data_IF_573316221315
#
_entry.id   IF_573316221315
#
_cell.length_a   1.000
_cell.length_b   1.000
_cell.length_c   1.000
_cell.angle_alpha   90.00
_cell.angle_beta   90.00
_cell.angle_gamma   90.00
#
_symmetry.space_group_name_H-M   'P 1'
#
loop_
_entity.id
_entity.type
_entity.pdbx_description
1 polymer ?
#
# COMPACT_ATOMS: atom_id res chain seq x y z
N UNK A 1 -41.36 -7.96 -24.87
CA UNK A 1 -41.17 -9.47 -24.00
C UNK A 1 -39.66 -9.21 -23.64
N UNK A 2 -39.34 -10.14 -22.71
CA UNK A 2 -38.35 -9.22 -21.36
C UNK A 2 -36.90 -9.50 -21.44
N UNK A 3 -36.65 -8.72 -20.13
CA UNK A 3 -36.04 -9.64 -19.78
C UNK A 3 -34.85 -10.06 -19.52
N UNK A 4 -34.18 -10.20 -20.48
CA UNK A 4 -32.63 -10.64 -21.02
C UNK A 4 -31.49 -9.51 -21.31
N UNK A 5 -31.22 -8.58 -20.03
CA UNK A 5 -29.61 -8.64 -20.12
C UNK A 5 -29.00 -8.88 -19.03
N UNK A 6 -29.05 -10.41 -18.47
CA UNK A 6 -27.33 -10.51 -18.01
C UNK A 6 -27.06 -10.06 -17.02
N UNK A 7 -27.59 -10.09 -15.89
CA UNK A 7 -26.42 -10.80 -15.03
C UNK A 7 -25.25 -10.63 -15.12
N UNK A 8 -24.79 -9.46 -14.74
CA UNK A 8 -22.84 -9.03 -14.59
C UNK A 8 -22.74 -10.00 -13.23
N UNK A 9 -21.84 -10.98 -13.64
CA UNK A 9 -21.67 -11.75 -12.18
C UNK A 9 -20.73 -10.68 -11.71
N UNK A 10 -20.39 -10.79 -10.29
CA UNK A 10 -19.35 -10.17 -9.06
C UNK A 10 -18.02 -10.10 -9.72
N UNK A 11 -17.65 -9.04 -9.79
CA UNK A 11 -16.13 -8.40 -9.72
C UNK A 11 -15.96 -8.70 -8.38
N UNK A 12 -15.79 -9.94 -7.36
CA UNK A 12 -14.88 -10.19 -6.80
C UNK A 12 -13.06 -9.46 -6.98
N UNK A 13 -13.06 -8.40 -5.88
CA UNK A 13 -11.63 -7.84 -6.34
C UNK A 13 -11.20 -8.45 -5.01
N UNK A 14 -10.27 -9.29 -5.01
CA UNK A 14 -9.95 -9.66 -3.67
C UNK A 14 -8.61 -8.25 -4.09
N UNK A 15 -8.82 -7.52 -3.41
CA UNK A 15 -7.37 -6.26 -3.39
C UNK A 15 -6.83 -6.78 -2.08
N UNK A 16 -6.50 -7.44 -2.14
CA UNK A 16 -5.39 -8.50 -1.08
C UNK A 16 -4.25 -7.07 -0.88
N UNK A 17 -4.31 -6.17 -1.23
CA UNK A 17 -3.00 -4.95 -0.89
C UNK A 17 -3.39 -3.86 -0.17
N UNK A 18 -4.92 -3.79 0.42
CA UNK A 18 -5.36 -2.74 1.56
C UNK A 18 -5.31 -3.03 2.83
N UNK A 19 -4.98 -3.92 3.05
CA UNK A 19 -4.94 -4.01 4.72
C UNK A 19 -2.74 -4.08 4.93
N UNK A 20 -2.60 -3.12 4.36
CA UNK A 20 -1.32 -2.10 4.66
C UNK A 20 -1.50 -1.25 6.31
N UNK A 21 -0.85 -2.20 7.60
CA UNK A 21 -1.04 -1.68 8.59
C UNK A 21 -0.27 -0.51 8.83
N UNK A 22 -0.90 0.90 7.93
CA UNK A 22 -0.05 2.10 8.24
C UNK A 22 -0.02 2.98 9.77
N UNK A 23 -0.64 1.90 10.86
CA UNK A 23 -0.63 2.30 12.30
C UNK A 23 0.44 2.49 12.97
N UNK A 24 0.71 4.04 13.43
CA UNK A 24 2.18 4.49 13.66
C UNK A 24 2.93 4.66 12.45
N UNK A 25 2.91 4.79 10.73
CA UNK A 25 3.35 5.29 9.82
C UNK A 25 2.94 6.84 9.37
N UNK A 26 3.22 7.46 9.25
CA UNK A 26 2.79 8.77 8.65
C UNK A 26 2.74 8.95 7.05
N UNK A 27 1.64 8.85 6.36
CA UNK A 27 1.20 8.97 5.29
C UNK A 27 1.92 9.44 4.21
N UNK A 28 2.41 11.11 4.11
CA UNK A 28 3.29 11.64 3.70
C UNK A 28 4.60 10.51 3.76
N UNK A 29 5.10 10.26 4.70
CA UNK A 29 6.49 9.21 4.76
C UNK A 29 6.38 7.79 3.42
N UNK A 30 4.96 7.53 3.75
CA UNK A 30 5.06 6.38 2.44
C UNK A 30 5.28 6.68 1.50
N UNK A 31 4.13 8.19 0.93
CA UNK A 31 4.45 8.28 -0.54
C UNK A 31 6.22 8.96 -0.55
N UNK A 32 6.89 9.77 0.49
CA UNK A 32 7.97 9.63 0.52
C UNK A 32 8.80 8.68 -0.06
N UNK A 33 8.56 7.77 0.67
CA UNK A 33 9.41 6.30 0.71
C UNK A 33 9.21 5.80 -1.07
N UNK A 34 7.91 5.77 -1.25
CA UNK A 34 8.05 5.27 -2.46
C UNK A 34 8.24 6.14 -3.62
N UNK A 35 7.97 7.35 -3.64
CA UNK A 35 8.72 8.49 -4.72
C UNK A 35 10.39 8.31 -4.70
N UNK A 36 10.73 8.33 -3.81
CA UNK A 36 12.21 8.36 -3.87
C UNK A 36 12.49 6.86 -4.07
N UNK A 37 12.68 5.76 -3.29
CA UNK A 37 13.04 4.48 -3.16
C UNK A 37 11.77 3.58 -5.01
N UNK A 38 11.23 4.00 -5.32
CA UNK A 38 10.13 3.11 -6.03
C UNK A 38 9.35 1.80 -5.46
N UNK A 39 9.39 1.86 -4.25
CA UNK A 39 8.91 0.68 -3.79
C UNK A 39 7.62 0.52 -3.74
N UNK A 40 7.27 -0.31 -3.36
CA UNK A 40 5.61 -0.68 -3.32
C UNK A 40 4.97 0.01 -1.74
N UNK A 41 3.65 0.01 -1.62
CA UNK A 41 3.27 0.71 -0.21
C UNK A 41 3.15 -0.24 0.68
N UNK A 42 2.94 -0.90 0.68
CA UNK A 42 3.24 -2.22 1.73
C UNK A 42 4.81 -2.48 2.17
N UNK A 43 5.89 -2.80 1.36
CA UNK A 43 6.92 -2.18 1.43
C UNK A 43 7.86 -0.96 2.74
N UNK A 44 6.83 0.47 1.71
CA UNK A 44 7.50 1.47 2.87
C UNK A 44 6.95 1.26 3.96
N UNK A 45 5.69 0.88 3.92
CA UNK A 45 4.96 0.91 5.74
C UNK A 45 5.85 -0.04 6.26
N UNK A 46 5.98 -1.34 5.79
CA UNK A 46 6.92 -1.89 6.32
C UNK A 46 8.59 -1.68 7.37
N UNK A 47 9.24 -0.90 6.29
CA UNK A 47 10.30 0.37 6.54
C UNK A 47 10.32 0.85 7.43
N UNK A 48 8.99 2.01 7.35
CA UNK A 48 8.58 2.88 8.37
C UNK A 48 8.41 2.10 9.80
N UNK A 49 7.71 1.53 9.69
CA UNK A 49 7.24 0.65 10.70
C UNK A 49 8.42 0.26 11.41
N UNK A 50 9.19 -0.69 10.75
CA UNK A 50 10.61 -1.21 11.83
C UNK A 50 11.81 -0.22 11.89
N UNK A 51 11.58 0.83 11.15
CA UNK A 51 12.61 1.85 12.20
C UNK A 51 11.99 3.38 12.84
N UNK A 52 10.36 2.41 13.11
CA UNK A 52 9.96 3.03 14.31
C UNK A 52 9.08 5.11 14.16
N UNK A 53 9.09 5.35 12.95
CA UNK A 53 8.64 6.30 12.04
C UNK A 53 9.95 7.32 11.79
N UNK A 54 11.47 6.36 11.54
CA UNK A 54 12.21 7.57 11.03
C UNK A 54 11.97 7.06 9.36
N UNK A 55 11.86 8.59 8.82
CA UNK A 55 11.74 8.82 7.58
C UNK A 55 13.35 8.03 6.69
N UNK A 56 13.91 8.58 7.11
CA UNK A 56 15.34 8.26 6.70
C UNK A 56 16.19 7.12 7.11
N UNK A 57 15.85 6.73 8.23
CA UNK A 57 15.71 5.05 8.42
C UNK A 57 14.99 4.09 7.20
N UNK A 58 14.11 4.52 7.18
CA UNK A 58 12.71 4.20 6.09
C UNK A 58 13.48 3.71 4.53
N UNK A 59 13.60 4.96 4.29
CA UNK A 59 13.85 5.66 2.88
C UNK A 59 15.41 4.29 2.94
N UNK A 60 16.37 4.50 3.90
CA UNK A 60 17.20 3.28 3.48
C UNK A 60 17.40 2.14 3.75
N UNK A 61 16.32 1.89 4.80
CA UNK A 61 16.04 0.20 4.68
C UNK A 61 15.10 -0.55 3.56
N UNK A 62 14.22 0.80 2.88
CA UNK A 62 13.37 0.43 1.96
C UNK A 62 14.29 0.09 0.40
N UNK A 63 15.45 0.54 0.79
CA UNK A 63 15.95 0.71 -0.67
C UNK A 63 17.31 -0.27 -1.42
N UNK A 64 17.52 -1.35 0.25
CA UNK A 64 18.29 -2.07 0.11
C UNK A 64 17.08 -3.50 0.18
#
# INVERSE_FOLDING_TARGET
MPEDFEEIPELDHPDTDDTVDETGVDPKDIELVMAQVGCSRAKAVRALKESGGDLINAITAASE
#
